data_IF_806962611983
#
_entry.id   IF_806962611983
#
_cell.length_a   1.000
_cell.length_b   1.000
_cell.length_c   1.000
_cell.angle_alpha   90.00
_cell.angle_beta   90.00
_cell.angle_gamma   90.00
#
_symmetry.space_group_name_H-M   'P 1'
#
loop_
_entity.id
_entity.type
_entity.pdbx_description
1 polymer ?
#
# COMPACT_ATOMS: atom_id res chain seq x y z
N UNK A 1 -21.05 -7.45 15.76
CA UNK A 1 -20.18 -7.72 14.63
C UNK A 1 -19.34 -6.72 14.37
N UNK A 2 -17.93 -6.38 15.03
CA UNK A 2 -17.53 -4.97 14.91
C UNK A 2 -16.81 -5.04 13.28
N UNK A 3 -16.82 -4.05 12.80
CA UNK A 3 -16.66 -4.09 11.40
C UNK A 3 -14.80 -3.44 11.75
N UNK A 4 -13.96 -4.30 10.84
CA UNK A 4 -12.77 -4.29 10.67
C UNK A 4 -12.45 -2.55 10.19
N UNK A 5 -11.36 -2.03 11.03
CA UNK A 5 -11.22 -0.58 11.13
C UNK A 5 -10.02 -1.02 10.16
N UNK A 6 -10.46 -0.31 8.50
CA UNK A 6 -9.56 0.04 7.79
C UNK A 6 -8.71 0.77 7.78
N UNK A 7 -7.06 0.94 7.72
CA UNK A 7 -6.00 1.13 7.20
C UNK A 7 -6.28 3.11 7.02
N UNK A 8 -5.50 4.20 7.56
CA UNK A 8 -5.76 5.67 6.85
C UNK A 8 -4.38 5.58 6.21
N UNK A 9 -4.27 6.36 5.21
CA UNK A 9 -3.20 6.88 4.32
C UNK A 9 -3.22 8.65 4.63
N UNK A 10 -1.81 9.20 5.20
CA UNK A 10 -1.65 10.54 4.97
C UNK A 10 -1.24 11.18 3.93
N UNK A 11 -1.41 11.77 3.09
CA UNK A 11 -1.00 12.54 2.21
C UNK A 11 -0.45 13.71 2.93
N UNK A 12 1.12 14.18 2.87
CA UNK A 12 1.65 16.13 2.99
C UNK A 12 2.36 16.06 2.04
N UNK A 13 1.94 17.06 2.15
CA UNK A 13 3.01 18.95 1.58
C UNK A 13 3.70 20.02 2.48
N UNK A 14 4.93 19.64 2.24
CA UNK A 14 5.48 20.72 3.10
C UNK A 14 6.15 21.87 2.17
N UNK A 15 6.13 22.95 2.56
CA UNK A 15 7.33 24.14 2.35
C UNK A 15 8.79 23.49 2.82
N UNK A 16 10.18 23.48 2.40
CA UNK A 16 10.99 23.53 2.51
C UNK A 16 11.71 23.87 3.60
N UNK A 17 12.18 23.11 4.93
CA UNK A 17 12.36 23.44 5.80
C UNK A 17 11.27 23.19 6.86
N UNK A 18 10.16 22.87 6.71
CA UNK A 18 8.92 22.99 7.79
C UNK A 18 9.50 22.14 8.98
N UNK A 19 9.66 22.53 10.06
CA UNK A 19 9.79 21.57 11.30
C UNK A 19 8.47 20.35 11.35
N UNK A 20 9.31 19.44 11.63
CA UNK A 20 8.86 18.04 11.98
C UNK A 20 7.65 17.79 12.98
N UNK A 21 7.30 18.93 13.58
CA UNK A 21 6.45 19.16 14.99
C UNK A 21 5.54 19.50 14.18
N UNK A 22 5.15 20.64 13.43
CA UNK A 22 4.30 21.55 12.49
C UNK A 22 3.61 20.35 11.57
N UNK A 23 4.55 19.19 10.88
CA UNK A 23 3.66 18.39 10.37
C UNK A 23 2.59 17.41 10.92
N UNK A 24 3.54 16.93 11.81
CA UNK A 24 2.44 15.94 13.50
C UNK A 24 1.59 16.71 13.70
N UNK A 25 1.68 17.82 14.33
CA UNK A 25 0.50 18.78 15.07
C UNK A 25 -0.34 18.93 13.51
N UNK A 26 -0.61 18.99 12.46
CA UNK A 26 -1.32 19.04 11.92
C UNK A 26 -2.12 17.99 10.76
N UNK A 27 -0.79 16.67 11.44
CA UNK A 27 -1.41 15.37 11.01
C UNK A 27 -2.62 14.77 12.19
N UNK A 28 -2.14 15.35 13.40
CA UNK A 28 -2.69 14.76 14.32
C UNK A 28 -4.29 15.26 14.55
N UNK A 29 -4.20 17.21 14.15
CA UNK A 29 -5.54 17.39 14.16
C UNK A 29 -6.09 16.94 12.82
N UNK A 30 -5.82 16.68 12.07
CA UNK A 30 -6.77 16.27 11.07
C UNK A 30 -7.20 14.60 11.37
N UNK A 31 -6.84 13.42 11.91
CA UNK A 31 -6.73 12.81 12.53
C UNK A 31 -8.05 12.97 13.41
N UNK A 32 -7.63 13.66 14.41
CA UNK A 32 -9.20 14.39 15.51
C UNK A 32 -10.67 14.74 14.71
N UNK A 33 -9.70 15.43 13.76
CA UNK A 33 -11.45 15.41 13.07
C UNK A 33 -11.98 14.18 12.36
N UNK A 34 -10.92 13.55 11.52
CA UNK A 34 -11.61 12.14 11.26
C UNK A 34 -12.45 11.50 12.01
N UNK A 35 -12.52 11.85 13.27
CA UNK A 35 -12.55 10.44 14.81
C UNK A 35 -11.61 8.87 14.11
N UNK A 36 -10.28 9.81 13.60
CA UNK A 36 -9.38 8.08 13.48
C UNK A 36 -8.47 7.80 14.34
N UNK A 37 -8.12 6.85 14.90
CA UNK A 37 -7.41 6.46 15.71
C UNK A 37 -5.71 6.94 15.47
N UNK A 38 -4.80 7.68 16.16
CA UNK A 38 -3.50 7.59 15.50
C UNK A 38 -3.09 6.63 15.04
N UNK A 39 -2.79 5.51 16.08
CA UNK A 39 -2.84 3.70 15.49
C UNK A 39 -2.94 3.40 14.07
N UNK A 40 -4.40 4.16 13.69
CA UNK A 40 -4.80 3.57 12.71
C UNK A 40 -3.91 3.88 11.57
N UNK A 41 -3.11 4.72 11.08
CA UNK A 41 -2.57 5.53 9.93
C UNK A 41 -1.94 4.17 9.33
N UNK A 42 -1.20 3.56 8.58
CA UNK A 42 -0.46 2.97 7.60
C UNK A 42 0.42 3.69 6.39
N UNK A 43 0.73 4.62 7.07
CA UNK A 43 1.19 5.18 5.67
C UNK A 43 1.20 6.66 5.48
N UNK A 44 2.58 7.52 5.69
CA UNK A 44 2.51 8.90 5.08
C UNK A 44 3.16 8.69 3.71
N UNK A 45 2.17 9.64 2.73
CA UNK A 45 2.34 10.11 1.53
C UNK A 45 2.92 11.14 1.14
N UNK A 46 3.73 11.25 -0.21
CA UNK A 46 4.00 12.53 -0.47
C UNK A 46 4.56 12.53 -1.96
N UNK A 47 5.08 13.59 -2.85
CA UNK A 47 5.77 13.47 -4.01
C UNK A 47 6.96 13.33 -4.02
N UNK A 48 7.71 12.99 -4.79
CA UNK A 48 9.21 12.11 -4.71
C UNK A 48 10.04 13.04 -4.28
N UNK A 49 9.82 14.61 -5.21
CA UNK A 49 10.50 15.70 -5.23
C UNK A 49 10.73 16.35 -3.64
N UNK A 50 9.79 15.62 -2.51
CA UNK A 50 9.94 16.29 -1.28
C UNK A 50 9.90 14.77 -0.08
N UNK A 51 10.53 13.80 -0.82
CA UNK A 51 11.01 12.24 -0.14
C UNK A 51 12.19 12.56 0.85
N UNK A 52 13.03 13.77 0.72
CA UNK A 52 13.90 14.02 1.41
C UNK A 52 13.77 15.29 2.26
N UNK A 53 12.37 15.92 2.71
CA UNK A 53 12.05 16.83 3.38
C UNK A 53 12.30 16.21 4.77
N UNK A 54 13.05 16.82 5.76
CA UNK A 54 13.31 16.58 7.32
C UNK A 54 12.18 16.04 7.65
N UNK A 55 11.51 17.42 7.73
CA UNK A 55 10.06 17.44 8.40
C UNK A 55 9.02 16.30 7.88
N UNK A 56 8.62 16.22 6.52
CA UNK A 56 7.85 14.77 6.22
C UNK A 56 8.64 13.23 6.58
N UNK A 57 9.65 13.15 6.82
CA UNK A 57 10.79 12.03 6.95
C UNK A 57 10.50 11.64 8.32
N UNK A 58 11.01 12.86 8.95
CA UNK A 58 11.04 12.73 10.93
C UNK A 58 9.24 12.40 11.64
N UNK A 59 8.25 12.95 10.97
CA UNK A 59 7.12 12.61 10.74
C UNK A 59 6.78 11.33 10.87
N UNK A 60 6.94 10.82 9.64
CA UNK A 60 6.56 9.65 9.12
C UNK A 60 6.90 8.11 10.04
N UNK A 61 8.69 8.65 10.72
CA UNK A 61 9.38 8.42 11.33
C UNK A 61 8.88 7.81 13.02
N UNK A 62 8.01 9.06 13.59
CA UNK A 62 7.80 9.30 14.20
C UNK A 62 6.47 8.81 14.61
N UNK A 63 5.87 8.53 13.93
CA UNK A 63 4.53 7.52 13.66
C UNK A 63 4.88 6.28 13.47
N UNK A 64 5.57 6.11 13.01
CA UNK A 64 6.24 4.44 12.71
C UNK A 64 5.74 3.94 11.77
N UNK A 65 5.49 5.06 10.61
CA UNK A 65 4.86 4.29 9.43
C UNK A 65 5.72 4.56 7.98
N UNK A 66 5.53 3.71 7.05
CA UNK A 66 6.42 4.46 5.82
C UNK A 66 5.96 5.33 5.21
N UNK A 67 7.22 6.21 4.64
CA UNK A 67 6.93 7.22 3.80
C UNK A 67 6.84 6.79 2.34
N UNK A 68 5.51 6.97 1.41
CA UNK A 68 5.49 6.60 0.14
C UNK A 68 5.79 7.60 -0.50
N UNK A 69 6.58 7.37 -1.69
CA UNK A 69 6.54 8.87 -2.08
C UNK A 69 6.46 8.25 -4.07
N UNK A 70 5.72 9.53 -5.07
CA UNK A 70 4.97 9.13 -5.76
C UNK A 70 5.97 10.29 -7.18
N UNK A 71 6.17 9.84 -8.27
CA UNK A 71 6.22 10.93 -9.56
C UNK A 71 5.42 11.51 -9.39
N UNK A 72 5.16 12.97 -9.78
CA UNK A 72 4.44 14.00 -10.09
C UNK A 72 4.02 14.04 -11.66
N UNK A 73 3.77 13.04 -11.94
CA UNK A 73 3.16 12.43 -13.41
C UNK A 73 2.58 11.76 -12.97
N UNK A 74 2.64 10.66 -12.17
CA UNK A 74 1.92 10.17 -11.31
C UNK A 74 0.81 10.67 -10.46
N UNK A 75 0.69 11.24 -9.47
CA UNK A 75 0.03 12.32 -8.82
C UNK A 75 -0.59 13.17 -9.68
N UNK A 76 -0.52 13.25 -11.03
CA UNK A 76 -0.97 14.67 -12.13
C UNK A 76 -2.07 13.81 -12.21
N UNK A 77 -2.11 12.18 -12.80
CA UNK A 77 -3.49 11.45 -12.92
C UNK A 77 -4.58 10.84 -12.12
N UNK A 78 -4.13 11.25 -10.78
CA UNK A 78 -5.33 10.71 -9.53
C UNK A 78 -6.41 11.72 -9.72
N UNK A 79 -7.75 11.17 -9.70
CA UNK A 79 -8.44 11.86 -9.83
C UNK A 79 -8.74 12.93 -8.22
N UNK A 80 -8.71 13.69 -8.09
CA UNK A 80 -8.90 14.26 -6.24
C UNK A 80 -10.31 15.46 -6.86
N UNK A 81 -10.60 15.55 -5.87
CA UNK A 81 -11.83 16.51 -5.66
C UNK A 81 -11.61 17.59 -5.74
N UNK A 82 -10.48 18.55 -5.71
CA UNK A 82 -9.85 19.39 -5.89
C UNK A 82 -8.40 19.41 -6.89
N UNK A 83 -8.91 19.31 -7.60
CA UNK A 83 -7.74 19.73 -8.58
C UNK A 83 -6.83 20.96 -8.69
N UNK A 84 -5.38 20.81 -8.62
CA UNK A 84 -4.78 22.14 -8.47
C UNK A 84 -3.54 22.15 -10.00
N UNK A 85 -3.67 23.30 -10.45
CA UNK A 85 -2.88 23.54 -11.68
C UNK A 85 -1.30 23.05 -11.68
N UNK A 86 -1.08 23.71 -10.13
CA UNK A 86 0.25 23.56 -9.76
C UNK A 86 0.76 22.23 -9.45
N UNK A 87 0.24 20.84 -9.55
CA UNK A 87 0.49 19.49 -9.99
C UNK A 87 1.88 19.34 -11.27
N UNK A 88 2.35 20.44 -11.68
CA UNK A 88 3.92 20.53 -12.46
C UNK A 88 4.42 21.71 -11.65
N UNK A 89 4.06 22.57 -10.80
CA UNK A 89 5.36 23.61 -10.62
C UNK A 89 4.96 24.02 -8.87
N UNK A 90 5.68 22.87 -8.36
CA UNK A 90 5.45 22.92 -6.57
C UNK A 90 4.03 22.91 -6.20
N UNK A 91 3.32 21.79 -5.59
CA UNK A 91 2.18 21.51 -4.66
C UNK A 91 1.91 22.46 -3.52
N UNK A 92 0.79 22.55 -3.46
CA UNK A 92 0.01 22.72 -1.80
C UNK A 92 -1.12 22.49 -1.51
N UNK A 93 -1.83 21.95 -2.82
CA UNK A 93 -3.31 21.60 -2.25
C UNK A 93 -3.36 20.60 -2.74
N UNK A 94 -3.67 19.69 -4.47
CA UNK A 94 -3.76 18.53 -4.77
C UNK A 94 -2.97 17.61 -4.89
N UNK A 95 -1.70 17.54 -4.85
CA UNK A 95 -0.16 16.89 -4.18
C UNK A 95 -0.76 16.33 -3.20
N UNK A 96 -1.14 16.58 -1.87
CA UNK A 96 -1.58 15.97 -0.69
C UNK A 96 -2.91 15.00 -0.76
N UNK A 97 -3.75 15.28 -1.33
CA UNK A 97 -5.05 14.62 -1.64
C UNK A 97 -4.70 13.71 -2.63
N UNK A 98 -3.92 13.81 -3.99
CA UNK A 98 -3.25 12.86 -4.97
C UNK A 98 -2.57 11.99 -4.35
N UNK A 99 -1.47 11.96 -3.58
CA UNK A 99 -0.48 11.13 -2.61
C UNK A 99 -0.89 10.34 -1.94
N UNK A 100 -2.10 10.80 -0.82
CA UNK A 100 -2.78 10.41 -0.01
C UNK A 100 -3.85 8.91 -0.80
N UNK A 101 -4.60 9.76 -2.20
CA UNK A 101 -5.49 8.95 -3.15
C UNK A 101 -4.47 7.80 -4.05
N UNK A 102 -3.36 8.07 -4.28
CA UNK A 102 -2.46 7.44 -4.63
C UNK A 102 -2.62 6.00 -5.41
N UNK A 103 -2.76 5.00 -4.37
CA UNK A 103 -3.19 3.98 -4.41
C UNK A 103 -4.63 3.10 -4.03
N UNK A 104 -5.54 4.60 -3.91
CA UNK A 104 -7.07 4.20 -4.03
C UNK A 104 -7.93 4.50 -2.38
N UNK A 105 -8.88 4.50 -2.45
CA UNK A 105 -9.58 5.24 -0.95
C UNK A 105 -10.53 5.76 -1.27
N UNK A 106 -10.83 6.10 -0.34
CA UNK A 106 -12.29 7.06 0.13
C UNK A 106 -11.51 8.28 1.07
N UNK A 107 -11.28 9.65 0.44
CA UNK A 107 -11.29 11.12 1.31
C UNK A 107 -11.94 10.81 2.25
N UNK A 108 -11.67 11.03 3.75
CA UNK A 108 -12.00 11.11 4.40
C UNK A 108 -12.12 12.80 5.57
N UNK A 109 -10.72 13.33 5.25
CA UNK A 109 -10.20 14.37 5.12
C UNK A 109 -9.72 14.97 4.16
N UNK A 110 -10.36 15.84 3.09
CA UNK A 110 -9.39 16.77 2.50
C UNK A 110 -8.95 17.67 3.14
N UNK A 111 -8.26 18.93 2.06
CA UNK A 111 -6.86 19.51 2.42
C UNK A 111 -7.33 20.27 3.50
N UNK A 112 -6.33 20.18 4.48
CA UNK A 112 -5.98 20.83 5.69
C UNK A 112 -4.05 21.26 5.77
N UNK A 113 -4.50 22.95 6.10
CA UNK A 113 -3.02 23.35 5.94
C UNK A 113 -3.08 23.66 7.39
N UNK A 114 -1.84 23.91 8.36
CA UNK A 114 -0.63 24.17 9.29
C UNK A 114 -1.26 25.72 9.56
N UNK A 115 -1.31 26.51 10.18
CA UNK A 115 -1.07 28.09 10.55
C UNK A 115 -2.53 28.15 10.72
N UNK A 116 -2.65 29.66 11.61
CA UNK A 116 -3.71 30.18 12.45
C UNK A 116 -2.70 31.55 13.19
N UNK A 117 -3.85 32.29 12.96
CA UNK A 117 -3.06 33.76 14.02
C UNK A 117 -1.94 34.25 13.10
N UNK A 118 -2.27 34.75 11.60
CA UNK A 118 -1.55 35.90 11.07
C UNK A 118 0.18 35.38 10.09
N UNK A 119 0.26 34.07 10.28
CA UNK A 119 1.05 33.19 9.66
C UNK A 119 0.83 32.05 8.75
N UNK A 120 1.33 32.43 7.23
CA UNK A 120 1.43 31.69 6.28
C UNK A 120 1.88 30.25 6.61
N UNK A 121 0.57 28.90 6.58
CA UNK A 121 0.96 27.49 6.59
C UNK A 121 2.07 27.09 6.24
N UNK A 122 3.31 26.30 6.14
CA UNK A 122 4.10 25.48 5.61
C UNK A 122 3.87 24.04 5.18
N UNK A 123 3.01 23.36 6.02
CA UNK A 123 2.06 22.15 6.18
C UNK A 123 0.50 22.33 5.30
N UNK A 124 0.77 21.28 4.71
CA UNK A 124 -0.47 20.75 3.89
C UNK A 124 -0.47 18.94 4.65
N UNK A 125 -1.79 18.71 4.62
CA UNK A 125 -2.26 17.74 4.39
C UNK A 125 -3.84 17.02 4.61
N UNK A 126 -4.00 15.73 3.79
CA UNK A 126 -5.29 14.96 3.48
C UNK A 126 -5.51 13.68 3.96
N UNK A 127 -6.44 13.31 4.32
CA UNK A 127 -6.50 11.89 4.82
C UNK A 127 -7.45 10.98 3.95
N UNK A 128 -6.43 9.32 3.60
CA UNK A 128 -7.66 8.56 2.99
C UNK A 128 -8.06 7.45 4.14
N UNK A 129 -9.44 6.99 3.70
CA UNK A 129 -9.57 5.30 4.94
C UNK A 129 -9.24 4.70 3.12
N UNK A 130 -8.19 3.49 3.99
CA UNK A 130 -8.38 2.43 2.74
C UNK A 130 -9.46 1.53 3.31
N UNK A 131 -10.35 0.38 2.57
CA UNK A 131 -10.44 -0.71 2.95
C UNK A 131 -9.25 -1.37 3.02
N UNK A 132 -10.02 -2.33 4.19
CA UNK A 132 -9.00 -3.35 4.39
C UNK A 132 -8.99 -4.70 3.40
N UNK A 133 -7.76 -4.93 3.83
CA UNK A 133 -7.19 -5.47 2.64
C UNK A 133 -7.54 -7.49 3.19
N UNK A 134 -8.28 -7.11 3.90
CA UNK A 134 -8.40 -8.62 4.58
C UNK A 134 -9.69 -9.34 4.27
N UNK A 135 -10.72 -8.45 3.36
CA UNK A 135 -11.52 -9.98 2.36
C UNK A 135 -10.35 -10.40 1.72
N UNK A 136 -10.86 -12.22 1.91
CA UNK A 136 -10.04 -12.73 0.38
C UNK A 136 -11.21 -12.57 -0.63
N UNK A 137 -11.15 -12.95 -2.12
CA UNK A 137 -11.68 -12.55 -2.84
C UNK A 137 -12.99 -13.73 -2.72
N UNK A 138 -13.83 -13.22 -3.02
CA UNK A 138 -14.85 -14.29 -3.14
C UNK A 138 -14.44 -15.80 -3.86
N UNK A 139 -14.01 -16.30 -3.24
CA UNK A 139 -13.72 -17.76 -3.87
C UNK A 139 -14.93 -18.17 -5.03
N UNK A 140 -14.97 -18.43 -6.77
CA UNK A 140 -16.02 -18.55 -7.58
C UNK A 140 -16.94 -19.58 -7.23
N UNK A 141 -17.70 -20.01 -6.90
CA UNK A 141 -18.37 -21.26 -6.85
C UNK A 141 -18.11 -22.32 -7.17
N UNK A 142 -17.26 -23.02 -7.60
CA UNK A 142 -17.28 -24.27 -8.15
C UNK A 142 -15.72 -25.16 -8.44
N UNK A 143 -14.84 -24.20 -7.61
CA UNK A 143 -13.29 -25.19 -7.47
C UNK A 143 -13.69 -26.13 -5.92
N UNK A 144 -13.71 -27.00 -6.33
CA UNK A 144 -13.70 -28.20 -4.74
C UNK A 144 -11.59 -27.78 -4.40
N UNK A 145 -11.55 -28.53 -3.59
CA UNK A 145 -10.14 -28.51 -3.24
C UNK A 145 -9.80 -30.01 -3.57
N UNK A 146 -8.74 -30.06 -4.58
CA UNK A 146 -8.22 -31.34 -4.49
C UNK A 146 -7.38 -31.70 -3.34
N UNK A 147 -7.77 -33.03 -2.50
CA UNK A 147 -6.96 -33.56 -1.75
C UNK A 147 -5.58 -33.71 -1.96
N UNK A 148 -4.76 -33.48 -0.93
CA UNK A 148 -3.33 -34.09 -1.43
C UNK A 148 -3.08 -35.43 -1.35
N UNK A 149 -2.69 -36.14 -2.16
CA UNK A 149 -2.58 -37.31 -2.40
C UNK A 149 -1.42 -38.08 -0.90
N UNK A 150 -2.01 -38.99 0.03
CA UNK A 150 -0.84 -39.22 1.00
C UNK A 150 -0.67 -40.83 0.34
N UNK A 151 0.57 -40.70 -0.41
CA UNK A 151 1.18 -42.33 -0.36
C UNK A 151 2.20 -42.51 0.73
N UNK A 152 1.93 -43.26 1.78
CA UNK A 152 2.14 -44.21 3.02
C UNK A 152 3.42 -45.33 1.71
N UNK A 153 4.59 -45.18 2.28
CA UNK A 153 5.52 -46.18 1.91
C UNK A 153 5.06 -47.55 2.74
N UNK A 154 5.76 -48.53 2.25
CA UNK A 154 6.45 -50.31 2.70
C UNK A 154 5.30 -51.01 2.41
N UNK A 155 5.48 -52.36 1.74
CA UNK A 155 6.46 -53.47 1.71
C UNK A 155 6.91 -54.56 1.11
N UNK A 156 7.69 -55.08 1.02
CA UNK A 156 8.15 -57.14 0.90
C UNK A 156 7.64 -57.60 -0.34
N UNK A 157 8.82 -58.07 -1.23
CA UNK A 157 8.87 -59.68 -0.95
C UNK A 157 8.59 -60.81 -1.60
N UNK A 158 8.83 -61.02 -2.91
CA UNK A 158 8.47 -62.57 -2.87
C UNK A 158 8.35 -62.66 -4.51
N UNK A 159 8.58 -64.27 -4.84
CA UNK A 159 9.79 -64.79 -5.64
C UNK A 159 10.23 -65.07 -7.24
N UNK A 160 11.31 -65.01 -7.83
CA UNK A 160 11.68 -65.85 -8.91
C UNK A 160 10.40 -67.19 -9.39
N UNK A 161 10.33 -66.24 -10.97
CA UNK A 161 9.81 -67.94 -11.76
C UNK A 161 10.52 -67.22 -13.17
N UNK A 162 11.12 -68.40 -13.26
CA UNK A 162 11.97 -68.50 -14.59
C UNK A 162 11.14 -69.07 -15.69
N UNK A 163 11.35 -68.78 -16.83
CA UNK A 163 11.54 -69.45 -18.41
C UNK A 163 12.01 -68.97 -19.59
N UNK A 164 12.78 -68.97 -20.31
CA UNK A 164 13.19 -69.09 -21.73
C UNK A 164 12.41 -68.76 -22.51
N UNK A 165 12.89 -68.00 -23.71
CA UNK A 165 13.08 -68.55 -25.57
C UNK A 165 12.95 -67.25 -26.31
N UNK A 166 14.07 -67.08 -26.53
CA UNK A 166 14.59 -67.15 -27.82
C UNK A 166 14.24 -65.93 -28.62
N UNK A 167 14.80 -65.56 -29.54
CA UNK A 167 14.87 -65.23 -30.79
C UNK A 167 15.64 -63.97 -30.90
N UNK A 168 17.20 -63.83 -31.09
CA UNK A 168 17.92 -63.80 -32.51
C UNK A 168 17.44 -62.79 -33.48
N UNK A 169 18.42 -61.98 -33.65
CA UNK A 169 18.92 -61.41 -35.21
C UNK A 169 17.84 -60.40 -35.09
N UNK A 170 18.03 -59.04 -36.14
CA UNK A 170 19.75 -58.88 -37.20
C UNK A 170 19.66 -57.22 -37.47
N UNK A 171 21.30 -56.56 -37.29
CA UNK A 171 21.29 -55.79 -38.07
C UNK A 171 20.66 -54.00 -38.08
N UNK A 172 21.54 -53.23 -37.61
CA UNK A 172 23.10 -52.60 -37.98
C UNK A 172 22.43 -51.19 -38.78
N UNK A 173 22.87 -50.26 -38.30
CA UNK A 173 23.28 -49.20 -39.04
C UNK A 173 22.36 -48.34 -39.79
N UNK A 174 21.97 -46.57 -39.63
CA UNK A 174 23.20 -45.64 -39.49
C UNK A 174 23.06 -44.86 -38.97
#
# INVERSE_FOLDING_TARGET
MTGRAGGFVVGVGARRGAPADEVLGLIREALREAGAPAGSVVAVATVAAKAREPGIAAAAAALGVPLRTYAAAELARVPVPHPSAAAAVVGTSSVAEAAALADGGELVVGKRKSGGQGRPGAVTCAIVRRADSSTPEPVPPGVEPVAPDMISDVNDGGPVGQHRRHRHHRKENL
#
